data_IF_923615107427
#
_entry.id   IF_923615107427
#
_cell.length_a   1.000
_cell.length_b   1.000
_cell.length_c   1.000
_cell.angle_alpha   90.00
_cell.angle_beta   90.00
_cell.angle_gamma   90.00
#
_symmetry.space_group_name_H-M   'P 1'
#
loop_
_entity.id
_entity.type
_entity.pdbx_description
1 polymer ?
#
# COMPACT_ATOMS: atom_id res chain seq x y z
N UNK A 1 2.22 -22.90 11.65
CA UNK A 1 2.91 -21.48 10.52
C UNK A 1 2.31 -20.12 11.01
N UNK A 2 2.02 -19.23 10.40
CA UNK A 2 2.14 -17.80 10.30
C UNK A 2 2.38 -17.47 8.60
N UNK A 3 1.30 -17.19 7.80
CA UNK A 3 1.08 -16.81 6.43
C UNK A 3 0.94 -15.28 6.44
N UNK A 4 2.14 -14.79 6.01
CA UNK A 4 1.86 -13.33 5.55
C UNK A 4 0.93 -13.64 3.81
N UNK A 5 1.14 -11.69 3.80
CA UNK A 5 -0.15 -11.12 3.19
C UNK A 5 0.40 -11.15 1.57
N UNK A 6 1.41 -11.57 1.38
CA UNK A 6 2.23 -11.77 0.27
C UNK A 6 1.83 -13.90 -0.30
N UNK A 7 1.56 -14.54 0.84
CA UNK A 7 1.01 -15.70 0.16
C UNK A 7 2.53 -16.89 1.05
N UNK A 8 3.08 -16.05 1.38
CA UNK A 8 4.88 -16.76 2.22
C UNK A 8 4.25 -17.54 3.87
N UNK A 9 5.15 -18.78 3.81
CA UNK A 9 4.37 -19.12 5.02
C UNK A 9 5.93 -19.52 5.80
N UNK A 10 5.72 -19.17 7.22
CA UNK A 10 6.92 -19.53 8.14
C UNK A 10 6.31 -19.98 9.39
N UNK A 11 7.18 -21.43 9.34
CA UNK A 11 7.23 -22.34 10.70
C UNK A 11 7.78 -21.76 12.07
N UNK A 12 6.83 -21.90 13.10
CA UNK A 12 7.04 -21.43 14.32
C UNK A 12 8.23 -21.35 15.28
N UNK A 13 9.11 -21.40 14.55
CA UNK A 13 10.75 -21.20 15.21
C UNK A 13 10.32 -20.11 15.71
N UNK A 14 9.99 -19.27 16.86
CA UNK A 14 10.26 -17.66 17.11
C UNK A 14 11.54 -17.92 17.49
N UNK A 15 12.67 -17.26 17.69
CA UNK A 15 14.34 -16.99 18.22
C UNK A 15 14.11 -15.18 18.46
N UNK A 16 15.10 -15.49 19.47
CA UNK A 16 15.37 -14.05 20.87
C UNK A 16 16.61 -13.92 19.90
N UNK A 17 16.53 -12.35 19.74
CA UNK A 17 17.82 -11.73 19.51
C UNK A 17 17.81 -10.13 19.92
N UNK A 18 18.56 -9.35 19.81
CA UNK A 18 19.01 -7.67 19.86
C UNK A 18 18.62 -7.49 18.05
N UNK A 19 18.03 -6.75 18.26
CA UNK A 19 17.78 -5.73 17.04
C UNK A 19 18.47 -4.21 17.08
N UNK A 20 19.21 -3.44 16.14
CA UNK A 20 18.97 -2.23 16.50
C UNK A 20 18.74 -0.91 15.63
N UNK A 21 18.02 -0.44 15.82
CA UNK A 21 17.24 0.71 15.36
C UNK A 21 17.57 2.01 15.37
N UNK A 22 17.78 2.99 14.76
CA UNK A 22 18.68 4.56 14.60
C UNK A 22 19.54 3.72 15.89
N UNK A 23 19.58 4.65 16.61
CA UNK A 23 21.17 4.54 17.66
C UNK A 23 20.80 3.66 18.84
N UNK A 24 19.43 3.27 18.98
CA UNK A 24 19.00 2.30 19.95
C UNK A 24 19.45 1.07 19.42
N UNK A 25 19.31 -0.06 20.19
CA UNK A 25 19.54 -1.25 20.53
C UNK A 25 18.00 -2.12 21.59
N UNK A 26 17.17 -3.06 20.74
CA UNK A 26 15.93 -3.79 21.50
C UNK A 26 16.63 -4.51 21.94
N UNK A 27 16.80 -5.34 22.87
CA UNK A 27 17.15 -6.40 23.54
C UNK A 27 16.33 -7.29 23.53
N UNK A 28 16.28 -8.47 23.29
CA UNK A 28 15.13 -9.99 22.94
C UNK A 28 14.33 -9.94 22.52
N UNK A 29 14.45 -9.06 20.97
CA UNK A 29 13.49 -8.98 20.03
C UNK A 29 12.73 -10.56 19.58
N UNK A 30 12.15 -10.36 19.23
CA UNK A 30 10.94 -11.86 19.44
C UNK A 30 11.19 -11.42 17.69
N UNK A 31 11.72 -12.70 16.65
CA UNK A 31 11.16 -13.15 15.79
C UNK A 31 11.15 -14.43 15.03
N UNK A 32 10.24 -14.62 13.89
CA UNK A 32 10.53 -15.73 13.01
C UNK A 32 11.19 -16.30 12.76
N UNK A 33 11.93 -17.40 12.38
CA UNK A 33 13.26 -17.88 11.63
C UNK A 33 12.15 -18.53 10.18
N UNK A 34 12.82 -18.00 8.84
CA UNK A 34 12.08 -18.60 8.19
C UNK A 34 13.14 -19.37 7.50
N UNK A 35 12.76 -20.62 6.80
CA UNK A 35 13.50 -22.07 6.55
C UNK A 35 13.72 -22.29 5.17
N UNK A 36 12.59 -21.66 4.19
CA UNK A 36 12.00 -22.02 3.17
C UNK A 36 11.20 -21.00 2.47
N UNK A 37 11.65 -19.86 2.07
CA UNK A 37 10.81 -18.92 1.70
C UNK A 37 10.74 -18.96 0.68
N UNK A 38 9.28 -18.87 -0.32
CA UNK A 38 9.01 -18.81 -1.04
C UNK A 38 8.21 -17.36 -1.79
N UNK A 39 8.86 -16.58 -2.39
CA UNK A 39 8.50 -15.49 -2.62
C UNK A 39 8.66 -15.27 -4.14
N UNK A 40 7.59 -14.32 -4.98
CA UNK A 40 7.28 -13.91 -6.30
C UNK A 40 8.21 -12.89 -6.86
N UNK A 41 8.71 -12.13 -5.86
CA UNK A 41 9.79 -10.83 -5.98
C UNK A 41 11.20 -11.31 -5.35
N UNK A 42 12.31 -11.42 -6.62
CA UNK A 42 13.45 -11.24 -6.37
C UNK A 42 13.86 -10.27 -5.67
N UNK A 43 14.02 -9.85 -4.65
CA UNK A 43 14.51 -9.10 -3.90
C UNK A 43 15.60 -8.97 -2.53
N UNK A 44 16.74 -8.42 -2.38
CA UNK A 44 17.58 -8.92 -1.30
C UNK A 44 17.60 -8.14 -0.39
N UNK A 45 16.59 -8.68 0.47
CA UNK A 45 16.06 -8.79 1.92
C UNK A 45 16.19 -10.09 2.29
N UNK A 46 16.80 -9.43 4.08
CA UNK A 46 16.61 -11.01 4.41
C UNK A 46 15.83 -11.22 5.74
N UNK A 47 14.44 -10.74 5.52
CA UNK A 47 13.19 -11.01 5.60
C UNK A 47 12.17 -9.86 5.73
N UNK A 48 11.38 -10.24 6.39
CA UNK A 48 9.74 -9.08 6.53
C UNK A 48 9.75 -8.68 7.61
N UNK A 49 9.42 -7.20 7.38
CA UNK A 49 9.41 -6.34 9.10
C UNK A 49 7.36 -6.51 9.62
N UNK A 50 7.08 -7.03 9.88
CA UNK A 50 5.43 -7.22 10.18
C UNK A 50 5.15 -5.61 11.33
N UNK A 51 4.53 -4.87 10.62
CA UNK A 51 3.74 -3.67 11.21
C UNK A 51 2.73 -4.04 11.84
N UNK A 52 1.89 -4.73 11.77
CA UNK A 52 0.49 -5.68 12.02
C UNK A 52 0.14 -5.78 13.94
N UNK A 53 -0.92 -5.55 14.15
CA UNK A 53 -1.51 -5.75 15.30
C UNK A 53 -0.93 -6.84 16.43
N UNK A 54 -0.14 -8.16 15.74
CA UNK A 54 0.35 -9.20 16.54
C UNK A 54 1.22 -8.75 17.81
N UNK A 55 1.16 -9.64 18.45
CA UNK A 55 2.00 -9.09 19.86
C UNK A 55 3.58 -9.83 19.55
N UNK A 56 3.81 -9.96 18.55
CA UNK A 56 5.33 -9.99 18.12
C UNK A 56 5.55 -8.83 16.72
N UNK A 57 4.28 -8.62 16.77
CA UNK A 57 5.06 -7.15 15.15
C UNK A 57 5.73 -6.40 15.93
N UNK A 58 6.63 -5.86 15.51
CA UNK A 58 7.70 -4.43 15.93
C UNK A 58 7.12 -3.71 16.69
N UNK A 59 6.02 -3.19 16.44
CA UNK A 59 5.69 -1.99 17.32
C UNK A 59 4.97 -2.17 18.43
N UNK A 60 4.27 -3.43 18.67
CA UNK A 60 3.90 -3.74 19.73
C UNK A 60 5.28 -4.38 21.25
N UNK A 61 5.96 -4.83 20.56
CA UNK A 61 7.41 -5.11 20.98
C UNK A 61 8.32 -4.22 21.73
N UNK A 62 8.15 -3.13 20.80
CA UNK A 62 8.65 -1.84 21.11
C UNK A 62 8.00 -0.52 21.58
N UNK A 63 6.52 -0.82 22.03
CA UNK A 63 5.90 0.04 22.25
C UNK A 63 5.85 1.02 23.67
N UNK A 64 6.43 0.36 24.48
CA UNK A 64 6.80 1.00 25.52
C UNK A 64 8.04 2.19 25.39
N UNK A 65 9.05 2.47 24.00
CA UNK A 65 9.99 3.26 23.89
C UNK A 65 8.99 4.17 22.68
N UNK A 66 8.76 3.97 21.91
CA UNK A 66 7.96 5.05 21.29
C UNK A 66 6.48 5.68 21.40
N UNK A 67 6.01 5.04 22.45
CA UNK A 67 4.62 5.84 23.24
C UNK A 67 3.61 4.99 22.24
N UNK A 68 3.35 3.57 21.44
CA UNK A 68 2.54 2.78 20.96
C UNK A 68 2.33 3.42 20.08
N UNK A 69 2.97 4.05 19.00
CA UNK A 69 2.86 5.45 17.97
C UNK A 69 4.33 4.74 16.92
N UNK A 70 4.30 4.69 15.68
CA UNK A 70 4.67 4.57 14.93
C UNK A 70 4.18 5.39 13.57
N UNK A 71 5.48 6.33 12.87
CA UNK A 71 4.95 6.88 11.78
C UNK A 71 5.97 6.25 11.00
N UNK A 72 5.63 6.28 9.15
CA UNK A 72 6.99 6.22 8.59
C UNK A 72 5.93 7.38 7.12
N UNK A 73 7.13 7.68 6.31
CA UNK A 73 6.82 8.28 4.81
C UNK A 73 7.59 7.40 3.62
N UNK A 74 7.16 6.83 2.52
CA UNK A 74 8.02 6.20 1.44
C UNK A 74 8.75 6.96 1.05
N UNK A 75 9.32 6.82 0.75
CA UNK A 75 10.64 7.53 -0.16
C UNK A 75 10.12 8.20 -1.41
N UNK A 76 9.99 9.76 -1.60
CA UNK A 76 9.78 9.90 -2.93
C UNK A 76 10.39 10.95 -3.64
N UNK A 77 11.27 10.80 -4.47
CA UNK A 77 11.63 11.93 -5.57
C UNK A 77 11.49 12.55 -5.73
N UNK A 78 9.94 12.88 -5.72
CA UNK A 78 9.38 14.42 -6.00
C UNK A 78 8.46 15.15 -5.55
N UNK A 79 7.94 16.47 -5.47
CA UNK A 79 6.84 16.45 -5.10
C UNK A 79 5.64 16.73 -5.48
N UNK A 80 4.71 16.62 -4.52
CA UNK A 80 3.15 16.22 -5.00
C UNK A 80 2.67 17.31 -5.72
N UNK A 81 1.88 16.84 -6.47
CA UNK A 81 0.98 18.62 -7.46
C UNK A 81 -0.02 18.25 -6.34
N UNK A 82 -1.21 19.55 -5.82
CA UNK A 82 -2.29 19.44 -5.61
C UNK A 82 -3.48 19.03 -6.50
N UNK A 83 -3.59 17.89 -6.33
CA UNK A 83 -5.02 17.14 -6.83
C UNK A 83 -5.26 16.09 -6.28
N UNK A 84 -7.08 15.84 -5.67
CA UNK A 84 -7.16 15.09 -5.21
C UNK A 84 -8.49 14.53 -5.85
N UNK A 85 -8.65 13.15 -5.36
CA UNK A 85 -9.87 12.66 -6.00
C UNK A 85 -10.31 12.23 -4.51
N UNK A 86 -11.97 12.14 -4.28
CA UNK A 86 -12.53 11.22 -2.85
C UNK A 86 -13.28 10.28 -3.61
N UNK A 87 -12.89 9.31 -3.46
CA UNK A 87 -13.36 7.71 -4.24
C UNK A 87 -14.00 7.08 -3.13
N UNK A 88 -15.43 7.26 -3.30
CA UNK A 88 -16.48 6.76 -2.56
C UNK A 88 -16.29 5.04 -1.71
N UNK A 89 -15.12 4.83 -1.24
CA UNK A 89 -14.86 3.22 -0.79
C UNK A 89 -15.73 3.40 0.32
N UNK A 90 -16.47 2.34 0.27
CA UNK A 90 -17.45 1.46 1.73
C UNK A 90 -16.69 1.16 2.89
N UNK A 91 -16.64 2.18 4.00
CA UNK A 91 -16.35 1.91 5.46
C UNK A 91 -15.99 0.25 5.24
N UNK A 92 -16.71 -0.51 5.09
CA UNK A 92 -16.65 -2.20 5.26
C UNK A 92 -15.81 -3.01 4.40
N UNK A 93 -15.29 -2.21 3.42
CA UNK A 93 -13.94 -2.62 2.97
C UNK A 93 -12.97 -2.41 3.36
N UNK A 94 -12.70 -1.59 4.30
CA UNK A 94 -11.67 -1.38 5.54
C UNK A 94 -11.90 -1.96 6.67
N UNK A 95 -12.65 -2.51 6.95
CA UNK A 95 -13.51 -3.36 8.27
C UNK A 95 -12.70 -3.96 8.96
N UNK A 96 -11.78 -4.33 9.85
CA UNK A 96 -11.11 -5.60 10.24
C UNK A 96 -12.00 -6.08 10.88
N UNK A 97 -12.82 -7.01 10.49
CA UNK A 97 -13.51 -7.89 11.50
C UNK A 97 -12.61 -9.31 11.68
N UNK A 98 -13.27 -9.92 12.64
CA UNK A 98 -12.65 -11.08 12.98
C UNK A 98 -12.58 -11.90 11.77
N UNK A 99 -12.08 -12.63 10.89
CA UNK A 99 -12.00 -13.86 10.31
C UNK A 99 -12.39 -14.08 8.85
N UNK A 100 -12.89 -13.09 8.23
CA UNK A 100 -12.90 -13.07 6.73
C UNK A 100 -13.24 -11.25 6.07
N UNK A 101 -12.12 -10.88 5.13
CA UNK A 101 -12.27 -9.73 4.49
C UNK A 101 -10.86 -9.25 5.56
N UNK A 102 -10.50 -7.91 4.95
CA UNK A 102 -9.81 -6.74 5.78
C UNK A 102 -8.47 -6.27 4.83
N UNK A 103 -8.06 -5.49 5.32
CA UNK A 103 -7.12 -4.90 4.59
C UNK A 103 -5.35 -5.14 5.10
N UNK A 104 -4.66 -5.11 4.42
CA UNK A 104 -3.27 -5.54 4.47
C UNK A 104 -2.74 -4.38 3.76
N UNK A 105 -1.65 -3.47 5.00
CA UNK A 105 -0.86 -2.10 4.23
C UNK A 105 0.72 -2.86 3.85
N UNK A 106 1.05 -3.14 2.43
CA UNK A 106 1.99 -3.50 2.46
C UNK A 106 2.91 -2.66 1.49
N UNK A 107 4.24 -2.75 2.26
CA UNK A 107 5.01 -1.74 1.73
C UNK A 107 5.97 -2.48 0.38
N UNK A 108 6.38 -3.88 0.44
CA UNK A 108 6.89 -4.63 -0.33
C UNK A 108 6.38 -4.63 -1.40
N UNK A 109 4.50 -4.82 -1.84
CA UNK A 109 4.11 -4.97 -2.85
C UNK A 109 3.82 -3.85 -3.90
N UNK A 110 4.12 -3.95 -4.70
CA UNK A 110 3.82 -2.28 -5.81
C UNK A 110 2.37 -1.83 -5.75
N UNK A 111 1.59 -2.67 -6.14
CA UNK A 111 0.59 -2.42 -6.91
C UNK A 111 -0.46 -2.57 -5.70
N UNK A 112 -1.75 -1.74 -5.64
CA UNK A 112 -3.32 -2.17 -4.78
C UNK A 112 -3.68 -3.71 -5.20
N UNK A 113 -4.23 -4.31 -5.06
CA UNK A 113 -5.06 -5.41 -5.19
C UNK A 113 -6.28 -5.34 -4.30
N UNK A 114 -7.78 -5.42 -5.00
CA UNK A 114 -8.70 -5.42 -4.31
C UNK A 114 -9.74 -6.50 -4.57
N UNK A 115 -10.40 -7.23 -3.59
CA UNK A 115 -11.32 -8.07 -4.26
C UNK A 115 -12.19 -7.83 -5.32
N UNK A 116 -12.16 -8.64 -6.37
CA UNK A 116 -13.18 -8.41 -7.26
C UNK A 116 -14.21 -7.12 -7.75
N UNK A 117 -15.23 -7.98 -6.51
CA UNK A 117 -16.51 -6.96 -6.72
C UNK A 117 -16.21 -5.48 -6.15
N UNK A 118 -15.00 -5.10 -4.60
CA UNK A 118 -15.01 -4.13 -4.36
C UNK A 118 -13.62 -3.24 -5.94
N UNK A 119 -13.16 -4.02 -6.45
CA UNK A 119 -12.15 -3.46 -7.83
C UNK A 119 -13.19 -2.53 -8.64
N UNK A 120 -14.04 -3.68 -8.62
CA UNK A 120 -15.11 -3.18 -9.84
C UNK A 120 -15.80 -1.82 -9.60
N UNK A 121 -16.03 -1.78 -8.44
CA UNK A 121 -17.17 -0.42 -7.56
C UNK A 121 -16.33 0.52 -8.38
N UNK A 122 -14.82 0.25 -7.19
CA UNK A 122 -14.16 1.22 -7.01
C UNK A 122 -13.43 2.10 -8.54
N UNK A 123 -13.59 1.13 -9.55
CA UNK A 123 -12.88 1.49 -10.82
C UNK A 123 -14.14 1.98 -11.76
N UNK A 124 -15.59 1.90 -11.32
CA UNK A 124 -16.70 2.39 -11.73
C UNK A 124 -17.09 3.55 -11.61
N UNK A 125 -16.80 3.93 -9.69
CA UNK A 125 -16.63 5.35 -9.53
C UNK A 125 -16.05 6.24 -10.34
N UNK A 126 -14.71 5.48 -10.17
CA UNK A 126 -13.51 6.44 -10.92
C UNK A 126 -13.65 6.84 -12.16
N UNK A 127 -13.92 5.90 -12.67
CA UNK A 127 -14.73 6.48 -14.41
C UNK A 127 -15.74 7.58 -14.66
N UNK A 128 -16.63 7.28 -13.74
CA UNK A 128 -17.88 8.03 -13.69
C UNK A 128 -17.34 9.54 -13.44
N UNK A 129 -16.27 9.62 -12.83
CA UNK A 129 -15.66 11.34 -12.12
C UNK A 129 -14.73 11.57 -13.31
N UNK A 130 -14.42 10.90 -13.99
CA UNK A 130 -13.42 11.18 -15.18
C UNK A 130 -14.17 11.00 -16.67
N UNK A 131 -15.35 11.18 -16.66
CA UNK A 131 -16.11 10.37 -17.88
C UNK A 131 -15.64 11.66 -19.04
N UNK A 132 -15.32 12.78 -18.45
CA UNK A 132 -14.67 13.82 -19.27
C UNK A 132 -13.70 14.16 -20.09
N UNK A 133 -12.75 12.78 -19.67
CA UNK A 133 -11.49 12.47 -19.31
C UNK A 133 -10.97 11.75 -20.38
N UNK A 134 -10.18 11.80 -22.01
CA UNK A 134 -10.57 10.69 -22.64
C UNK A 134 -9.66 9.67 -22.56
N UNK A 135 -9.63 8.24 -22.18
CA UNK A 135 -9.11 7.13 -22.02
C UNK A 135 -8.40 6.74 -23.18
N UNK A 136 -7.00 6.02 -23.34
CA UNK A 136 -6.68 5.33 -24.22
C UNK A 136 -6.88 3.66 -24.14
N UNK A 137 -6.51 3.05 -25.17
CA UNK A 137 -6.63 1.32 -24.88
C UNK A 137 -5.96 0.70 -23.74
N UNK A 138 -6.59 0.05 -22.62
CA UNK A 138 -6.12 -0.47 -22.20
C UNK A 138 -4.76 -1.14 -22.22
N UNK A 139 -3.44 -1.29 -21.24
CA UNK A 139 -2.05 -1.75 -21.27
C UNK A 139 -2.64 -3.01 -19.98
N UNK A 140 -2.50 -3.98 -20.80
CA UNK A 140 -2.61 -5.33 -19.14
C UNK A 140 -1.00 -5.06 -18.58
N UNK A 141 -1.49 -5.28 -17.10
CA UNK A 141 -3.36 -5.99 -17.04
C UNK A 141 -4.11 -4.66 -16.71
N UNK A 142 -4.15 -3.38 -16.98
CA UNK A 142 -4.59 -2.17 -16.05
C UNK A 142 -5.84 -2.21 -17.31
N UNK A 143 -7.05 -2.02 -16.86
CA UNK A 143 -8.34 -1.62 -17.48
C UNK A 143 -8.38 -0.35 -17.70
N UNK A 144 -8.01 1.14 -16.80
CA UNK A 144 -8.50 2.18 -17.11
C UNK A 144 -6.56 3.31 -17.63
N UNK A 145 -6.69 3.44 -18.23
CA UNK A 145 -5.27 3.90 -18.48
C UNK A 145 -5.59 5.56 -19.78
N UNK A 146 -4.77 6.27 -19.16
CA UNK A 146 -4.75 7.74 -19.93
C UNK A 146 -3.45 8.01 -20.61
N UNK A 147 -3.56 9.13 -21.80
CA UNK A 147 -2.02 9.53 -22.20
C UNK A 147 -2.25 11.11 -21.27
N UNK A 148 -1.24 11.59 -21.29
CA UNK A 148 -1.07 13.45 -20.55
C UNK A 148 -0.59 13.87 -22.33
N UNK A 149 -1.62 14.61 -22.62
CA UNK A 149 -1.02 15.40 -23.64
C UNK A 149 -1.32 16.99 -23.19
N UNK A 150 -0.30 17.56 -23.41
CA UNK A 150 -0.30 19.23 -23.60
C UNK A 150 -0.92 19.85 -24.83
N UNK A 151 -2.33 20.61 -24.33
CA UNK A 151 -3.00 20.82 -25.76
C UNK A 151 -2.64 22.35 -25.54
N UNK A 152 -2.05 23.14 -26.49
CA UNK A 152 -1.38 24.78 -26.74
C UNK A 152 -2.72 25.14 -27.11
N UNK A 153 -3.77 25.08 -27.15
CA UNK A 153 -4.73 26.06 -27.55
C UNK A 153 -6.14 26.19 -26.79
N UNK A 154 -6.02 26.35 -25.60
CA UNK A 154 -7.62 26.57 -24.54
C UNK A 154 -7.10 26.05 -22.95
N UNK A 155 -5.68 25.59 -22.89
CA UNK A 155 -5.55 24.97 -21.21
C UNK A 155 -5.61 23.73 -21.04
N UNK A 156 -4.66 23.80 -19.99
CA UNK A 156 -4.31 22.40 -19.40
C UNK A 156 -5.36 21.43 -18.29
N UNK A 157 -5.62 20.15 -19.57
CA UNK A 157 -6.68 18.77 -18.88
C UNK A 157 -5.76 18.07 -18.07
N UNK A 158 -4.99 18.12 -17.49
CA UNK A 158 -4.21 17.11 -16.75
C UNK A 158 -5.14 16.01 -16.02
N UNK A 159 -5.60 14.60 -16.04
CA UNK A 159 -6.19 13.54 -15.17
C UNK A 159 -5.72 14.71 -13.52
N UNK A 160 -6.47 14.12 -12.72
CA UNK A 160 -6.31 14.10 -10.57
C UNK A 160 -5.00 13.68 -10.56
N UNK A 161 -3.66 13.53 -11.25
CA UNK A 161 -2.55 13.31 -11.31
C UNK A 161 -2.43 12.80 -9.75
N UNK A 162 -2.63 12.23 -8.86
CA UNK A 162 -1.95 12.21 -8.08
C UNK A 162 -0.91 10.97 -8.12
N UNK A 163 0.06 11.13 -7.90
CA UNK A 163 1.23 10.10 -8.37
C UNK A 163 1.08 9.01 -7.35
N UNK A 164 0.07 8.82 -6.46
CA UNK A 164 0.22 7.74 -5.39
C UNK A 164 -1.14 6.91 -5.98
N UNK A 165 -1.88 7.18 -7.19
CA UNK A 165 -2.89 5.99 -7.99
C UNK A 165 -2.81 5.67 -9.54
N UNK A 166 -1.76 6.66 -9.45
CA UNK A 166 -1.19 5.91 -10.99
C UNK A 166 0.08 5.40 -11.33
N UNK A 167 0.15 4.67 -12.18
CA UNK A 167 1.72 3.78 -12.72
C UNK A 167 1.89 4.48 -13.88
N UNK A 168 3.11 4.42 -14.60
CA UNK A 168 3.93 5.30 -15.81
C UNK A 168 3.68 3.87 -16.41
N UNK A 169 3.38 3.21 -17.54
CA UNK A 169 4.04 2.20 -18.80
C UNK A 169 5.37 2.96 -19.57
N UNK A 170 6.79 1.92 -19.07
CA UNK A 170 7.73 2.49 -19.85
C UNK A 170 7.67 2.87 -21.44
N UNK A 171 8.30 3.89 -21.91
CA UNK A 171 8.51 4.31 -22.98
C UNK A 171 7.18 5.09 -23.53
N UNK A 172 5.92 5.66 -22.99
CA UNK A 172 5.08 6.25 -23.72
C UNK A 172 4.16 7.27 -22.30
N UNK A 173 3.42 8.42 -22.78
CA UNK A 173 3.27 9.20 -21.60
C UNK A 173 1.75 8.55 -21.50
N UNK A 174 1.72 7.33 -21.02
CA UNK A 174 0.86 6.28 -20.95
C UNK A 174 0.49 6.46 -19.44
N UNK A 175 -0.34 6.55 -18.79
CA UNK A 175 -0.80 6.78 -17.24
C UNK A 175 -2.05 5.80 -16.80
N UNK A 176 -1.63 4.55 -16.10
CA UNK A 176 -2.72 3.48 -15.88
C UNK A 176 -3.30 3.50 -14.53
N UNK A 177 -4.48 3.51 -13.86
CA UNK A 177 -4.28 3.54 -12.91
C UNK A 177 -3.78 1.76 -11.99
N UNK A 178 -3.75 2.66 -10.84
CA UNK A 178 -2.44 1.39 -9.68
C UNK A 178 -3.08 0.84 -9.34
N UNK A 179 -4.76 0.08 -9.64
CA UNK A 179 -5.44 -1.07 -8.77
C UNK A 179 -5.62 -2.31 -9.72
N UNK A 180 -5.41 -3.06 -9.51
CA UNK A 180 -5.98 -4.67 -9.74
C UNK A 180 -6.80 -5.54 -8.86
N UNK A 181 -7.97 -6.02 -9.78
CA UNK A 181 -8.31 -7.17 -9.21
C UNK A 181 -7.82 -8.12 -8.71
N UNK A 182 -7.94 -8.91 -7.38
CA UNK A 182 -7.61 -9.66 -7.10
C UNK A 182 -8.84 -11.03 -6.69
N UNK A 183 -8.16 -12.52 -6.34
CA UNK A 183 -8.68 -13.54 -6.13
C UNK A 183 -9.19 -13.58 -4.72
N UNK A 184 -8.38 -13.19 -3.97
CA UNK A 184 -8.34 -13.43 -2.49
C UNK A 184 -9.92 -12.26 -1.92
N UNK A 185 -10.04 -12.32 -0.75
CA UNK A 185 -11.06 -11.77 0.01
C UNK A 185 -10.85 -10.84 0.52
N UNK A 186 -9.74 -10.03 0.42
CA UNK A 186 -8.96 -9.38 1.08
C UNK A 186 -8.17 -8.57 0.41
N UNK A 187 -8.32 -6.83 0.70
CA UNK A 187 -7.58 -6.05 -0.09
C UNK A 187 -6.00 -5.60 0.43
N UNK A 188 -5.23 -5.90 -0.54
CA UNK A 188 -3.64 -5.12 -0.12
C UNK A 188 -3.64 -3.70 -0.80
N UNK A 189 -3.11 -2.60 0.09
CA UNK A 189 -2.22 -1.25 -0.04
C UNK A 189 -1.66 -1.30 -0.28
N UNK A 190 -0.97 -1.06 -1.80
CA UNK A 190 0.30 -1.28 -1.92
C UNK A 190 1.80 -0.35 -2.28
N UNK A 191 2.91 0.25 -2.60
CA UNK A 191 3.41 0.89 -2.35
C UNK A 191 3.14 2.46 -2.99
N UNK A 192 2.45 2.20 -3.70
CA UNK A 192 2.09 3.52 -4.63
C UNK A 192 1.33 4.37 -4.03
N UNK A 193 0.22 3.57 -3.90
CA UNK A 193 -0.91 4.17 -2.73
C UNK A 193 -0.16 4.69 -1.39
N UNK A 194 0.61 3.89 -1.02
CA UNK A 194 1.16 4.88 0.19
C UNK A 194 2.20 5.99 0.41
N UNK A 195 2.61 6.61 -1.15
CA UNK A 195 3.58 7.90 -1.69
C UNK A 195 2.68 8.54 -0.99
N UNK A 196 3.70 9.30 -0.78
CA UNK A 196 3.16 11.37 -0.29
C UNK A 196 2.06 11.31 0.48
N UNK A 197 1.76 10.41 1.52
CA UNK A 197 1.50 10.36 3.08
C UNK A 197 2.29 10.09 3.92
N UNK A 198 2.21 10.79 5.04
CA UNK A 198 2.35 10.46 6.13
C UNK A 198 1.86 9.21 7.17
N UNK A 199 2.35 8.06 7.09
CA UNK A 199 1.11 6.65 8.00
C UNK A 199 1.75 7.09 8.86
N UNK A 200 0.56 6.45 9.64
CA UNK A 200 0.71 7.11 11.31
C UNK A 200 -0.25 5.84 11.47
N UNK A 201 0.68 4.73 12.40
CA UNK A 201 0.42 3.27 13.16
C UNK A 201 -0.28 3.96 14.48
N UNK A 202 -0.87 4.00 15.18
CA UNK A 202 -1.44 3.93 16.61
C UNK A 202 -1.89 2.79 16.61
N UNK A 203 -0.84 2.23 17.56
CA UNK A 203 -1.39 0.83 18.24
C UNK A 203 -2.20 0.62 19.38
N UNK A 204 -1.97 1.91 20.74
CA UNK A 204 -2.44 2.54 21.50
C UNK A 204 -4.69 2.37 21.18
N UNK A 205 -4.77 2.97 20.49
CA UNK A 205 -6.28 3.02 19.95
C UNK A 205 -6.34 2.34 18.43
N UNK A 206 -5.62 1.81 17.77
CA UNK A 206 -5.89 0.55 17.28
C UNK A 206 -6.02 1.23 16.02
N UNK A 207 -5.90 2.40 15.15
CA UNK A 207 -6.21 3.36 14.28
C UNK A 207 -4.64 3.22 13.22
N UNK A 208 -5.35 3.47 12.13
CA UNK A 208 -4.27 3.65 11.22
C UNK A 208 -4.56 5.06 10.41
N UNK A 209 -3.79 6.57 10.17
CA UNK A 209 -4.50 7.65 9.77
C UNK A 209 -3.25 7.66 8.27
N UNK A 210 -3.85 8.51 7.48
CA UNK A 210 -3.02 9.00 6.03
C UNK A 210 -2.90 10.07 5.64
N UNK A 211 -2.37 10.74 6.36
CA UNK A 211 -1.82 12.52 6.51
C UNK A 211 -1.42 12.71 4.93
N UNK A 212 -2.34 13.30 3.85
CA UNK A 212 -1.47 13.59 2.73
C UNK A 212 -0.37 14.95 3.24
N UNK A 213 0.53 14.89 1.83
CA UNK A 213 1.83 15.87 2.07
C UNK A 213 2.04 16.29 2.93
N UNK A 214 2.25 15.85 4.10
CA UNK A 214 3.05 15.60 5.08
C UNK A 214 4.69 14.82 5.12
N UNK A 215 4.76 14.46 4.54
CA UNK A 215 6.33 14.25 3.86
C UNK A 215 6.69 15.19 2.86
#
# INVERSE_FOLDING_TARGET
MHLYGDGSLTERNLVQDSVMVGNGVIYRFVFGCGHSNVMEVAANYGGILGLGRGRVSIINQISTLIGGVLSYCLATSANPSPGWITMPISEDVFNLRKGKGGVILDTGTTLTTLPQTTYKALRDAYLAQTASIPRVLPVHPFEVCYIITLHFDGGLVLPPMSKNIFITMDGMYTWCLALLPSTFSFSIIGNIQQKYSLIIINTLNGQISFTPSAC
#
